data_IF_432233670203
#
_entry.id   IF_432233670203
#
_cell.length_a   1.000
_cell.length_b   1.000
_cell.length_c   1.000
_cell.angle_alpha   90.00
_cell.angle_beta   90.00
_cell.angle_gamma   90.00
#
_symmetry.space_group_name_H-M   'P 1'
#
loop_
_entity.id
_entity.type
_entity.pdbx_description
1 polymer ?
#
# COMPACT_ATOMS: atom_id res chain seq x y z
N UNK A 1 -2.63 -3.50 -42.60
CA UNK A 1 -1.43 -4.19 -42.04
C UNK A 1 -0.64 -2.81 -42.30
N UNK A 2 -0.51 -2.05 -43.72
CA UNK A 2 0.05 -1.11 -43.84
C UNK A 2 0.28 0.25 -42.68
N UNK A 3 -1.42 0.59 -41.99
CA UNK A 3 -1.29 1.31 -40.75
C UNK A 3 -0.33 1.41 -39.66
N UNK A 4 -0.08 0.13 -38.81
CA UNK A 4 0.59 -0.04 -38.54
C UNK A 4 2.29 -0.54 -38.71
N UNK A 5 2.55 -0.29 -39.79
CA UNK A 5 3.87 -0.07 -40.14
C UNK A 5 3.84 1.26 -40.35
N UNK A 6 3.55 2.05 -40.72
CA UNK A 6 3.97 3.47 -40.41
C UNK A 6 3.95 4.13 -39.17
N UNK A 7 2.94 3.55 -38.24
CA UNK A 7 2.72 4.00 -37.16
C UNK A 7 4.47 3.43 -36.47
N UNK A 8 5.21 2.24 -36.33
CA UNK A 8 5.55 2.10 -35.60
C UNK A 8 7.03 2.47 -36.12
N UNK A 9 7.19 3.30 -37.79
CA UNK A 9 8.14 3.86 -38.30
C UNK A 9 8.25 4.87 -37.43
N UNK A 10 6.94 5.78 -37.60
CA UNK A 10 6.99 6.98 -37.03
C UNK A 10 7.21 6.97 -35.31
N UNK A 11 7.36 5.70 -34.38
CA UNK A 11 7.34 5.69 -33.45
C UNK A 11 8.86 5.24 -33.49
N UNK A 12 9.95 4.88 -33.92
CA UNK A 12 10.97 4.77 -34.24
C UNK A 12 11.85 6.42 -34.55
N UNK A 13 11.21 6.90 -35.30
CA UNK A 13 11.78 8.03 -35.14
C UNK A 13 11.54 9.22 -34.05
N UNK A 14 10.50 8.53 -33.32
CA UNK A 14 10.25 9.21 -31.85
C UNK A 14 9.43 10.55 -32.32
N UNK A 15 8.74 10.15 -33.08
CA UNK A 15 7.51 10.84 -33.63
C UNK A 15 6.11 10.39 -32.85
N UNK A 16 5.98 10.62 -31.89
CA UNK A 16 4.64 10.07 -31.32
C UNK A 16 3.51 10.10 -31.32
N UNK A 17 3.31 11.54 -31.75
CA UNK A 17 1.77 11.62 -32.13
C UNK A 17 1.83 11.74 -33.47
N UNK A 18 2.24 11.79 -34.39
CA UNK A 18 2.32 10.98 -36.08
C UNK A 18 1.85 9.57 -35.61
N UNK A 19 2.74 8.65 -34.98
CA UNK A 19 2.39 7.80 -34.93
C UNK A 19 0.84 7.14 -33.94
N UNK A 20 0.79 7.97 -32.74
CA UNK A 20 -0.45 7.65 -32.58
C UNK A 20 -2.05 8.07 -33.81
N UNK A 21 -1.59 9.05 -34.48
CA UNK A 21 -2.88 9.28 -35.95
C UNK A 21 -3.00 8.16 -36.58
N UNK A 22 -1.21 6.94 -36.86
CA UNK A 22 -1.39 6.39 -37.58
C UNK A 22 -1.96 5.12 -37.16
N UNK A 23 -1.87 4.65 -35.98
CA UNK A 23 -2.63 3.73 -35.07
C UNK A 23 -3.90 3.77 -35.06
N UNK A 24 -4.43 4.95 -34.34
CA UNK A 24 -5.97 5.29 -34.99
C UNK A 24 -6.75 4.89 -36.07
N UNK A 25 -5.98 5.99 -37.11
CA UNK A 25 -6.60 5.13 -38.48
C UNK A 25 -6.30 3.37 -38.64
N UNK A 26 -5.28 3.21 -38.03
CA UNK A 26 -5.87 1.31 -38.33
C UNK A 26 -7.07 1.05 -37.37
N UNK A 27 -7.34 1.39 -36.19
CA UNK A 27 -8.27 1.17 -35.07
C UNK A 27 -9.85 1.46 -36.09
N UNK A 28 -9.69 2.95 -36.48
CA UNK A 28 -11.08 3.39 -37.50
C UNK A 28 -10.99 2.55 -38.95
N UNK A 29 -10.49 1.34 -39.11
CA UNK A 29 -10.38 0.68 -40.17
C UNK A 29 -11.08 -0.59 -39.74
N UNK A 30 -11.86 -0.88 -38.78
CA UNK A 30 -12.44 -2.05 -37.52
C UNK A 30 -11.38 -2.95 -38.04
N UNK A 31 -10.20 -3.40 -37.89
CA UNK A 31 -9.10 -4.66 -37.96
C UNK A 31 -9.83 -6.03 -36.96
N UNK A 32 -9.15 -6.74 -37.23
CA UNK A 32 -9.54 -8.03 -36.48
C UNK A 32 -9.06 -7.73 -35.32
N UNK A 33 -9.57 -8.39 -34.20
CA UNK A 33 -9.07 -8.62 -32.87
C UNK A 33 -7.44 -8.74 -32.42
N UNK A 34 -7.20 -9.41 -33.06
CA UNK A 34 -5.77 -9.44 -32.90
C UNK A 34 -4.62 -8.17 -33.38
N UNK A 35 -5.03 -7.66 -34.71
CA UNK A 35 -4.57 -6.51 -34.65
C UNK A 35 -4.92 -5.13 -34.32
N UNK A 36 -6.06 -4.88 -33.93
CA UNK A 36 -6.84 -4.37 -32.61
C UNK A 36 -6.03 -4.01 -31.90
N UNK A 37 -5.89 -5.12 -30.85
CA UNK A 37 -5.14 -5.54 -29.98
C UNK A 37 -3.71 -5.14 -29.66
N UNK A 38 -2.79 -5.29 -30.67
CA UNK A 38 -1.36 -4.89 -31.12
C UNK A 38 -2.10 -3.20 -31.19
N UNK A 39 -2.70 -2.65 -32.26
CA UNK A 39 -3.17 -1.22 -31.97
C UNK A 39 -3.28 -0.44 -31.04
N UNK A 40 -3.87 -1.10 -30.35
CA UNK A 40 -4.31 -0.39 -29.01
C UNK A 40 -2.82 -0.34 -28.03
N UNK A 41 -2.47 -1.48 -28.12
CA UNK A 41 -0.99 -1.25 -27.35
C UNK A 41 0.01 -0.60 -27.77
N UNK A 42 -0.21 -0.38 -28.82
CA UNK A 42 1.35 0.49 -29.46
C UNK A 42 0.46 2.05 -29.64
N UNK A 43 -0.22 2.24 -29.48
CA UNK A 43 -1.53 3.52 -29.12
C UNK A 43 -0.99 4.22 -27.74
N UNK A 44 -1.41 3.53 -27.09
CA UNK A 44 -1.21 3.13 -25.52
C UNK A 44 0.22 3.59 -25.46
N UNK A 45 1.15 2.73 -25.68
CA UNK A 45 2.76 2.87 -25.61
C UNK A 45 3.44 4.51 -26.12
N UNK A 46 2.72 4.64 -27.56
CA UNK A 46 2.87 6.13 -27.43
C UNK A 46 2.59 7.07 -26.69
N UNK A 47 1.05 6.93 -26.21
CA UNK A 47 0.42 7.91 -25.58
C UNK A 47 1.50 8.17 -24.19
N UNK A 48 1.85 7.07 -23.65
CA UNK A 48 2.30 7.02 -22.54
C UNK A 48 4.15 7.74 -22.55
N UNK A 49 4.41 7.96 -23.89
CA UNK A 49 5.83 8.86 -24.45
C UNK A 49 5.45 10.29 -24.44
N UNK A 50 4.33 10.78 -24.55
CA UNK A 50 3.74 12.29 -24.39
C UNK A 50 2.82 12.66 -23.61
N UNK A 51 2.85 11.94 -22.27
CA UNK A 51 2.53 12.00 -20.90
C UNK A 51 0.85 11.82 -20.79
N UNK A 52 0.03 11.44 -21.85
CA UNK A 52 -1.02 11.26 -21.99
C UNK A 52 -1.48 9.90 -21.35
N UNK A 53 -1.68 9.95 -19.85
CA UNK A 53 -1.84 8.49 -19.22
C UNK A 53 -3.12 8.59 -19.17
N UNK A 54 -3.63 9.32 -19.19
CA UNK A 54 -5.62 8.79 -19.17
C UNK A 54 -6.08 8.17 -20.86
N UNK A 55 -5.70 8.24 -21.72
CA UNK A 55 -5.73 8.27 -22.78
C UNK A 55 -5.41 6.31 -23.29
N UNK A 56 -4.20 6.68 -22.09
CA UNK A 56 -3.18 5.38 -22.48
C UNK A 56 -4.22 4.12 -21.82
N UNK A 57 -4.37 4.98 -20.62
CA UNK A 57 -5.81 3.85 -19.76
C UNK A 57 -6.41 3.28 -20.25
N UNK A 58 -7.35 4.07 -20.41
CA UNK A 58 -8.40 3.99 -21.82
C UNK A 58 -8.27 2.63 -23.30
N UNK A 59 -6.99 2.87 -23.54
CA UNK A 59 -6.56 1.42 -24.56
C UNK A 59 -6.34 0.39 -23.78
N UNK A 60 -5.58 1.03 -22.53
CA UNK A 60 -5.18 -0.40 -22.12
C UNK A 60 -6.37 -1.37 -21.52
N UNK A 61 -7.65 -0.80 -21.29
CA UNK A 61 -8.93 -1.12 -20.95
C UNK A 61 -9.79 -1.86 -21.85
N UNK A 62 -9.66 -1.32 -23.05
CA UNK A 62 -9.99 -1.56 -24.09
C UNK A 62 -9.21 -2.62 -24.63
N UNK A 63 -8.45 -3.21 -24.70
CA UNK A 63 -7.83 -4.26 -24.53
C UNK A 63 -8.30 -5.30 -23.78
N UNK A 64 -8.12 -5.12 -22.19
CA UNK A 64 -8.05 -5.92 -21.00
C UNK A 64 -9.88 -6.54 -21.23
N UNK A 65 -10.64 -5.79 -22.13
CA UNK A 65 -12.04 -6.69 -21.93
C UNK A 65 -12.06 -7.34 -22.94
N UNK A 66 -11.40 -7.87 -23.99
CA UNK A 66 -11.59 -8.28 -24.59
C UNK A 66 -10.08 -9.74 -24.39
N UNK A 67 -9.44 -9.01 -24.13
CA UNK A 67 -8.19 -10.00 -23.75
C UNK A 67 -7.61 -9.69 -22.21
N UNK A 68 -8.59 -10.68 -21.02
CA UNK A 68 -7.74 -10.51 -19.91
C UNK A 68 -6.54 -10.37 -19.56
N UNK A 69 -5.90 -11.66 -20.18
CA UNK A 69 -4.58 -12.05 -20.07
C UNK A 69 -3.49 -11.50 -20.88
N UNK A 70 -3.85 -10.41 -21.40
CA UNK A 70 -2.86 -9.51 -22.16
C UNK A 70 -1.95 -9.16 -21.04
N UNK A 71 -0.39 -9.97 -21.34
CA UNK A 71 0.61 -9.10 -20.25
C UNK A 71 0.96 -7.42 -20.90
N UNK A 72 1.37 -7.42 -21.53
CA UNK A 72 1.46 -6.00 -22.12
C UNK A 72 0.03 -4.66 -22.03
N UNK A 73 -0.91 -4.94 -21.80
CA UNK A 73 -1.72 -4.37 -21.48
C UNK A 73 -1.56 -3.81 -20.38
N UNK A 74 -1.41 -5.09 -18.97
CA UNK A 74 -1.19 -5.12 -17.84
C UNK A 74 -0.20 -4.44 -17.74
N UNK A 75 1.16 -4.52 -18.17
CA UNK A 75 2.68 -3.60 -18.03
C UNK A 75 2.13 -2.41 -18.71
N UNK A 76 1.67 -1.91 -19.56
CA UNK A 76 1.27 -0.53 -19.58
C UNK A 76 0.44 0.42 -19.42
N UNK A 77 -0.54 -0.58 -18.88
CA UNK A 77 -1.48 0.18 -17.70
C UNK A 77 -0.51 0.30 -16.54
N UNK A 78 0.02 -0.20 -15.78
CA UNK A 78 1.01 0.35 -14.78
C UNK A 78 1.88 0.88 -15.20
N UNK A 79 2.43 0.97 -16.21
CA UNK A 79 3.64 2.49 -16.63
C UNK A 79 2.78 3.92 -16.11
N UNK A 80 1.30 3.78 -17.15
CA UNK A 80 0.45 4.81 -16.92
C UNK A 80 0.12 5.50 -15.67
N UNK A 81 -0.05 4.17 -14.90
CA UNK A 81 -0.82 4.64 -13.47
C UNK A 81 0.45 4.96 -12.69
N UNK A 82 1.86 4.64 -12.80
CA UNK A 82 3.10 5.05 -12.21
C UNK A 82 3.32 6.42 -12.47
N UNK A 83 2.77 6.74 -13.92
CA UNK A 83 3.13 8.42 -14.47
C UNK A 83 1.91 8.94 -13.96
N UNK A 84 1.34 8.68 -13.46
CA UNK A 84 0.08 9.62 -12.87
C UNK A 84 0.26 9.24 -11.19
N UNK A 85 1.28 8.94 -10.60
CA UNK A 85 1.80 8.92 -9.38
C UNK A 85 0.58 7.71 -8.30
N UNK A 86 0.39 7.09 -9.39
CA UNK A 86 -0.64 6.01 -8.43
C UNK A 86 0.03 4.70 -8.19
N UNK A 87 1.14 4.98 -7.41
CA UNK A 87 1.91 3.67 -7.55
C UNK A 87 1.59 2.64 -6.66
N UNK A 88 0.52 2.73 -5.72
CA UNK A 88 -0.20 1.44 -5.67
C UNK A 88 -0.74 0.40 -6.60
N UNK A 89 -1.63 1.27 -7.16
CA UNK A 89 -2.40 0.64 -8.54
C UNK A 89 -1.51 0.27 -9.79
N UNK A 90 -0.48 0.90 -9.81
CA UNK A 90 0.72 1.10 -10.66
C UNK A 90 1.23 -0.77 -10.62
N UNK A 91 1.43 -1.12 -8.93
CA UNK A 91 2.03 -2.11 -8.94
C UNK A 91 1.08 -3.25 -9.19
N UNK A 92 -0.01 -3.08 -8.50
CA UNK A 92 -0.93 -4.21 -8.86
C UNK A 92 -1.50 -4.64 -10.48
N UNK A 93 -1.23 -3.76 -11.38
CA UNK A 93 -1.29 -4.07 -12.77
C UNK A 93 0.18 -4.95 -13.33
N UNK A 94 1.28 -3.97 -12.88
CA UNK A 94 2.64 -4.78 -13.18
C UNK A 94 3.05 -5.98 -12.20
N UNK A 95 2.38 -6.16 -10.78
CA UNK A 95 2.47 -7.98 -10.67
C UNK A 95 1.40 -8.61 -11.35
N UNK A 96 0.48 -8.30 -11.92
CA UNK A 96 -0.32 -9.01 -12.52
C UNK A 96 0.10 -9.23 -13.89
N UNK A 97 0.87 -8.29 -14.60
CA UNK A 97 1.71 -8.54 -15.72
C UNK A 97 2.91 -9.48 -15.50
N UNK A 98 3.40 -9.33 -14.29
CA UNK A 98 4.47 -10.38 -13.79
C UNK A 98 4.24 -11.84 -13.63
N UNK A 99 3.19 -12.18 -13.23
CA UNK A 99 2.33 -13.54 -13.18
C UNK A 99 1.83 -14.20 -13.86
N UNK A 100 1.42 -12.96 -15.24
CA UNK A 100 1.23 -14.17 -16.60
C UNK A 100 2.80 -14.09 -17.26
N UNK A 101 3.50 -13.05 -17.44
CA UNK A 101 4.93 -13.15 -17.96
C UNK A 101 5.48 -14.56 -17.53
N UNK A 102 5.46 -14.75 -16.27
CA UNK A 102 5.84 -16.01 -15.47
C UNK A 102 5.41 -17.59 -15.83
N UNK A 103 3.91 -17.40 -16.25
CA UNK A 103 3.28 -18.45 -16.64
C UNK A 103 3.61 -18.70 -18.42
N UNK A 104 3.71 -17.56 -18.92
CA UNK A 104 4.09 -17.89 -20.66
C UNK A 104 5.94 -17.85 -21.07
N UNK A 105 6.38 -18.10 -19.92
CA UNK A 105 8.23 -17.78 -20.08
C UNK A 105 8.51 -16.95 -20.78
N UNK A 106 8.15 -15.69 -20.45
CA UNK A 106 8.73 -14.14 -21.38
C UNK A 106 10.04 -13.92 -20.96
N UNK A 107 10.41 -13.37 -22.14
CA UNK A 107 11.73 -13.28 -21.99
C UNK A 107 12.53 -11.78 -21.18
N UNK A 108 11.30 -11.12 -21.02
CA UNK A 108 11.42 -9.56 -20.74
C UNK A 108 11.05 -9.32 -19.29
N UNK A 109 10.78 -10.62 -18.55
CA UNK A 109 10.98 -10.94 -16.72
C UNK A 109 11.99 -9.81 -16.21
N UNK A 110 13.02 -9.91 -16.30
CA UNK A 110 14.04 -9.17 -15.36
C UNK A 110 13.33 -7.66 -15.84
N UNK A 111 13.36 -6.97 -16.94
CA UNK A 111 12.91 -5.90 -17.42
C UNK A 111 12.01 -5.18 -16.24
N UNK A 112 10.69 -6.30 -16.52
CA UNK A 112 9.20 -5.99 -15.70
C UNK A 112 9.85 -5.96 -14.36
N UNK A 113 10.66 -6.64 -13.47
CA UNK A 113 10.93 -7.07 -12.49
C UNK A 113 11.59 -5.36 -11.76
N UNK A 114 12.72 -4.75 -12.83
CA UNK A 114 13.38 -3.50 -12.70
C UNK A 114 12.43 -2.68 -12.69
N UNK A 115 10.95 -2.25 -13.46
CA UNK A 115 10.32 -1.33 -13.86
C UNK A 115 8.95 -2.01 -12.19
N UNK A 116 9.12 -2.76 -11.59
CA UNK A 116 8.55 -2.94 -10.44
C UNK A 116 9.33 -2.08 -8.90
N UNK A 117 10.53 -2.78 -9.10
CA UNK A 117 11.75 -2.72 -7.93
C UNK A 117 11.68 -0.84 -7.95
N UNK A 118 11.46 -0.15 -9.48
CA UNK A 118 11.46 1.42 -9.57
C UNK A 118 9.89 1.99 -8.73
N UNK A 119 9.12 1.24 -9.12
CA UNK A 119 7.88 1.99 -8.52
C UNK A 119 7.69 1.89 -7.08
N UNK A 120 8.14 0.63 -6.56
CA UNK A 120 8.33 0.26 -4.88
C UNK A 120 9.03 1.11 -4.29
N UNK A 121 10.27 1.76 -5.00
CA UNK A 121 11.05 2.69 -4.71
C UNK A 121 10.38 4.42 -4.60
N UNK A 122 9.35 4.93 -5.97
CA UNK A 122 9.00 5.79 -6.10
C UNK A 122 7.87 6.13 -5.07
N UNK A 123 6.58 4.70 -4.75
CA UNK A 123 6.00 4.32 -3.41
C UNK A 123 6.76 4.69 -2.13
N UNK A 124 7.70 4.27 -1.73
CA UNK A 124 8.30 4.49 -0.83
C UNK A 124 9.06 5.81 -0.46
N UNK A 125 9.18 6.54 -1.32
CA UNK A 125 9.77 7.62 -0.96
C UNK A 125 8.32 8.72 -0.86
N UNK A 126 7.37 8.49 -1.45
CA UNK A 126 6.04 9.38 -1.72
C UNK A 126 5.80 8.91 -0.22
N UNK A 127 5.62 7.80 0.47
CA UNK A 127 5.16 8.16 1.61
C UNK A 127 6.52 8.88 2.86
N UNK A 128 7.58 8.33 2.74
CA UNK A 128 8.86 9.27 3.47
C UNK A 128 8.63 10.58 3.51
N UNK A 129 8.26 11.27 2.14
CA UNK A 129 7.94 12.83 1.63
C UNK A 129 6.53 13.20 2.67
N UNK A 130 5.24 12.10 2.44
CA UNK A 130 4.01 12.75 3.27
C UNK A 130 4.51 12.70 4.74
N UNK A 131 5.41 11.88 5.08
CA UNK A 131 5.71 11.85 6.62
C UNK A 131 6.20 13.24 6.90
N UNK A 132 7.44 13.39 6.30
CA UNK A 132 7.74 14.76 6.68
C UNK A 132 7.61 15.85 6.76
N UNK A 133 6.36 15.43 5.83
CA UNK A 133 5.35 17.05 5.51
C UNK A 133 3.93 17.40 6.54
N UNK A 134 3.86 15.97 6.90
CA UNK A 134 3.66 15.81 8.36
C UNK A 134 3.83 16.25 9.62
N UNK A 135 4.99 15.90 9.71
CA UNK A 135 6.10 16.35 10.72
C UNK A 135 6.61 17.39 11.07
N UNK A 136 6.60 18.19 9.80
CA UNK A 136 6.80 19.84 9.43
C UNK A 136 5.65 20.73 9.54
N UNK A 137 4.46 20.13 9.32
CA UNK A 137 3.27 21.28 10.13
C UNK A 137 2.80 20.54 11.16
N UNK A 138 3.26 19.58 11.75
CA UNK A 138 3.28 18.96 13.49
C UNK A 138 3.95 20.65 13.95
N UNK A 139 4.95 20.13 13.85
CA UNK A 139 6.30 21.23 14.33
C UNK A 139 5.80 22.63 14.33
N UNK A 140 5.00 22.92 13.05
CA UNK A 140 4.89 24.68 12.78
C UNK A 140 3.38 25.03 13.35
N UNK A 141 2.88 23.78 13.85
CA UNK A 141 1.24 24.42 14.54
C UNK A 141 1.84 24.26 15.70
N UNK A 142 2.84 23.28 16.85
CA UNK A 142 3.40 23.80 18.25
C UNK A 142 4.09 24.50 18.25
N UNK A 143 4.93 25.35 17.21
CA UNK A 143 5.65 26.70 17.81
C UNK A 143 4.00 27.92 17.68
N UNK A 144 3.09 27.80 16.63
CA UNK A 144 2.38 29.00 16.83
C UNK A 144 1.53 28.88 17.99
N UNK A 145 1.25 27.58 18.44
CA UNK A 145 0.92 27.13 20.09
C UNK A 145 1.87 27.86 20.94
N UNK A 146 3.07 27.30 20.91
CA UNK A 146 4.22 28.18 21.88
C UNK A 146 3.90 29.67 22.23
N UNK A 147 4.11 30.67 21.06
CA UNK A 147 3.59 31.60 20.82
C UNK A 147 2.68 32.43 21.47
N UNK A 148 1.62 31.77 21.36
CA UNK A 148 0.40 32.14 21.63
C UNK A 148 0.36 31.96 23.35
N UNK A 149 1.07 31.02 23.84
CA UNK A 149 1.06 30.77 25.46
C UNK A 149 2.07 31.76 26.02
N UNK A 150 3.10 32.13 25.27
CA UNK A 150 4.12 33.45 25.91
C UNK A 150 3.54 34.41 25.39
N UNK A 151 2.58 34.99 24.67
CA UNK A 151 2.14 36.21 24.26
C UNK A 151 0.82 36.42 25.54
N UNK A 152 -0.09 34.96 25.79
CA UNK A 152 -1.05 35.17 27.14
C UNK A 152 -0.17 35.12 28.47
N UNK A 153 0.73 34.70 28.61
CA UNK A 153 1.68 34.91 29.82
C UNK A 153 2.08 36.63 30.39
N UNK A 154 2.85 37.23 28.64
CA UNK A 154 3.25 38.33 28.92
C UNK A 154 2.11 39.16 28.82
N UNK A 155 0.97 38.92 28.75
CA UNK A 155 -0.08 39.78 29.26
C UNK A 155 -0.67 39.65 30.41
N UNK A 156 -0.17 39.28 31.36
CA UNK A 156 -0.77 39.08 32.55
C UNK A 156 -2.53 38.12 33.21
N UNK A 157 -2.81 37.94 32.01
CA UNK A 157 -4.12 37.39 31.94
C UNK A 157 -4.06 36.15 32.93
N UNK A 158 -4.57 36.60 34.28
CA UNK A 158 -5.43 35.83 35.42
C UNK A 158 -6.18 34.92 35.30
N UNK A 159 -7.13 34.90 33.86
CA UNK A 159 -8.10 34.53 33.63
C UNK A 159 -8.01 32.88 33.43
N UNK A 160 -8.67 32.40 34.83
CA UNK A 160 -8.49 30.68 34.22
C UNK A 160 -9.54 30.27 33.41
N UNK A 161 -10.61 30.74 32.57
CA UNK A 161 -11.56 30.51 31.95
C UNK A 161 -10.87 30.66 30.09
N UNK A 162 -9.83 31.79 30.24
CA UNK A 162 -9.45 31.98 28.84
C UNK A 162 -8.31 30.89 28.67
N UNK A 163 -7.98 30.14 29.75
CA UNK A 163 -7.24 28.93 29.37
C UNK A 163 -7.86 27.91 29.38
N UNK A 164 -8.88 27.74 29.87
CA UNK A 164 -9.96 26.06 29.58
C UNK A 164 -10.30 26.38 28.28
N UNK A 165 -10.87 27.26 27.60
CA UNK A 165 -11.15 27.41 26.34
C UNK A 165 -9.92 26.90 25.63
N UNK A 166 -9.07 27.38 25.68
CA UNK A 166 -7.84 27.26 24.74
C UNK A 166 -7.20 25.97 24.56
N UNK A 167 -7.14 25.12 26.09
CA UNK A 167 -6.55 24.07 26.41
C UNK A 167 -8.01 22.77 25.73
N UNK A 168 -9.06 23.04 25.66
CA UNK A 168 -10.23 22.52 25.00
C UNK A 168 -9.67 22.63 23.25
N UNK A 169 -9.93 23.91 22.92
CA UNK A 169 -9.25 23.90 21.84
C UNK A 169 -8.09 23.01 20.91
N UNK A 170 -6.89 23.22 22.03
CA UNK A 170 -5.31 22.33 21.59
C UNK A 170 -5.94 20.99 21.78
N UNK A 171 -6.88 20.42 22.70
CA UNK A 171 -7.33 18.54 23.04
C UNK A 171 -8.23 18.59 22.09
N UNK A 172 -8.73 19.25 21.15
CA UNK A 172 -9.66 18.95 19.55
C UNK A 172 -8.51 19.22 18.42
N UNK A 173 -7.61 19.95 18.45
CA UNK A 173 -6.46 20.11 17.21
C UNK A 173 -5.49 19.07 17.78
N UNK A 174 -4.89 18.76 18.88
CA UNK A 174 -4.66 17.48 18.90
C UNK A 174 -5.17 16.05 18.75
N UNK A 175 -6.62 16.14 19.02
CA UNK A 175 -7.18 14.99 18.51
C UNK A 175 -7.13 14.96 16.81
N UNK A 176 -7.44 16.38 15.90
CA UNK A 176 -7.19 15.98 14.42
C UNK A 176 -5.95 16.07 14.36
N UNK A 177 -4.46 16.16 14.62
CA UNK A 177 -3.17 15.51 14.32
C UNK A 177 -2.65 14.80 15.31
N UNK A 178 -3.26 14.12 16.37
CA UNK A 178 -2.94 12.17 16.47
C UNK A 178 -3.33 11.89 15.29
N UNK A 179 -2.19 11.20 14.98
CA UNK A 179 -2.08 10.68 13.81
C UNK A 179 -2.96 9.56 13.65
N UNK A 180 -3.99 9.42 12.86
CA UNK A 180 -4.31 7.84 12.73
C UNK A 180 -3.12 7.09 11.95
N UNK A 181 -2.34 7.21 12.77
CA UNK A 181 -1.40 5.47 12.97
C UNK A 181 -2.59 4.69 12.49
N UNK A 182 -2.34 3.76 11.58
CA UNK A 182 -3.37 2.66 11.25
C UNK A 182 -2.63 2.09 12.43
N UNK A 183 -3.98 1.59 12.66
CA UNK A 183 -4.08 1.02 14.26
C UNK A 183 -3.74 -0.84 13.59
N UNK A 184 -3.15 -1.42 14.54
CA UNK A 184 -2.88 -2.92 13.89
C UNK A 184 -4.20 -3.40 15.29
N UNK A 185 -5.08 -3.75 14.15
CA UNK A 185 -6.47 -4.65 14.72
C UNK A 185 -6.05 -5.31 15.85
N UNK A 186 -6.81 -5.35 16.83
CA UNK A 186 -6.50 -6.05 18.29
C UNK A 186 -6.79 -7.36 17.98
N UNK A 187 -7.41 -8.09 17.25
CA UNK A 187 -7.28 -9.26 17.02
C UNK A 187 -6.36 -10.00 16.80
N UNK A 188 -5.11 -9.06 15.96
CA UNK A 188 -3.88 -9.84 15.84
C UNK A 188 -3.27 -9.78 16.86
N UNK A 189 -3.41 -8.81 18.08
CA UNK A 189 -2.53 -9.04 19.20
C UNK A 189 -2.86 -9.78 20.41
N UNK A 190 -1.96 -10.41 20.86
CA UNK A 190 -2.23 -11.41 21.95
C UNK A 190 -2.09 -10.87 22.80
N UNK A 191 -3.52 -11.50 24.10
CA UNK A 191 -3.74 -10.76 25.11
C UNK A 191 -2.92 -10.35 26.29
N UNK A 192 -1.55 -11.64 26.40
CA UNK A 192 -0.77 -11.63 27.24
C UNK A 192 -0.44 -10.51 27.11
N UNK A 193 0.90 -10.82 25.74
CA UNK A 193 1.96 -9.88 25.11
C UNK A 193 1.70 -8.65 25.03
N UNK A 194 0.54 -8.59 24.63
CA UNK A 194 0.49 -7.19 24.16
C UNK A 194 1.14 -7.26 22.49
N UNK A 195 1.29 -8.16 21.97
CA UNK A 195 2.25 -7.70 20.54
C UNK A 195 1.52 -8.70 19.61
N UNK A 196 1.45 -8.51 18.13
CA UNK A 196 1.35 -9.16 17.11
C UNK A 196 1.38 -10.28 17.38
N UNK A 197 0.81 -11.50 17.24
CA UNK A 197 1.29 -12.97 17.22
C UNK A 197 1.94 -13.54 15.85
N UNK A 198 2.94 -13.90 16.23
CA UNK A 198 3.34 -14.88 15.52
C UNK A 198 3.35 -16.23 15.00
N UNK A 199 3.26 -17.17 16.46
CA UNK A 199 2.58 -18.19 16.24
C UNK A 199 1.24 -18.23 17.32
N UNK A 200 0.38 -17.82 16.38
CA UNK A 200 -1.00 -17.70 17.11
C UNK A 200 -1.49 -19.18 17.66
N UNK A 201 -1.67 -19.56 18.97
CA UNK A 201 -2.82 -20.39 19.14
C UNK A 201 -3.79 -20.15 19.89
N UNK A 202 -4.72 -20.84 19.64
CA UNK A 202 -6.63 -21.24 20.30
C UNK A 202 -6.39 -21.85 21.59
N UNK A 203 -7.13 -21.70 21.96
CA UNK A 203 -7.57 -22.81 23.34
C UNK A 203 -9.07 -22.68 23.21
N UNK A 204 -9.88 -24.15 23.89
CA UNK A 204 -11.35 -23.96 24.36
C UNK A 204 -12.01 -22.87 24.43
N UNK A 205 -11.54 -21.66 25.36
CA UNK A 205 -12.10 -20.53 25.34
C UNK A 205 -12.22 -19.68 24.18
N UNK A 206 -11.82 -20.17 23.05
CA UNK A 206 -11.98 -19.07 21.87
C UNK A 206 -10.90 -18.30 21.53
N UNK A 207 -10.48 -17.70 22.74
CA UNK A 207 -9.07 -16.68 22.91
C UNK A 207 -7.90 -17.32 22.05
N UNK A 208 -7.44 -16.71 20.87
CA UNK A 208 -5.87 -16.84 20.48
C UNK A 208 -5.05 -15.62 21.44
N UNK A 209 -3.67 -16.94 21.37
CA UNK A 209 -2.74 -16.31 22.37
C UNK A 209 -1.37 -16.30 21.60
N UNK A 210 -0.41 -15.85 21.68
CA UNK A 210 0.80 -15.96 20.97
C UNK A 210 1.64 -17.35 21.92
N UNK A 211 2.05 -18.39 21.39
CA UNK A 211 1.72 -19.84 21.99
C UNK A 211 3.02 -19.29 23.10
N UNK A 212 4.26 -18.55 22.84
CA UNK A 212 5.09 -18.83 23.95
C UNK A 212 4.51 -17.41 25.21
N UNK A 213 4.01 -16.71 24.70
CA UNK A 213 3.35 -16.04 25.84
C UNK A 213 2.41 -17.38 26.99
N UNK A 214 1.86 -18.10 26.20
CA UNK A 214 0.47 -18.83 27.01
C UNK A 214 0.78 -19.84 28.00
N UNK A 215 1.94 -20.08 27.23
CA UNK A 215 2.75 -21.41 27.13
C UNK A 215 3.55 -21.17 28.62
N UNK A 216 4.32 -20.10 28.93
CA UNK A 216 4.98 -19.54 29.86
C UNK A 216 3.99 -19.30 31.27
N UNK A 217 2.83 -18.60 30.95
CA UNK A 217 1.43 -18.14 31.79
C UNK A 217 1.36 -19.83 32.22
N UNK A 218 1.11 -20.98 31.64
CA UNK A 218 0.43 -21.92 32.51
C UNK A 218 1.72 -22.86 33.13
N UNK A 219 3.39 -22.42 32.27
CA UNK A 219 4.16 -23.00 33.34
C UNK A 219 4.94 -22.32 34.84
N UNK A 220 4.44 -20.97 34.74
CA UNK A 220 4.27 -20.25 35.87
C UNK A 220 3.04 -20.65 37.36
N UNK A 221 2.58 -21.62 36.74
CA UNK A 221 1.06 -22.37 37.61
C UNK A 221 -0.25 -21.35 37.53
N UNK A 222 -0.51 -20.92 36.20
CA UNK A 222 -1.41 -20.21 35.62
C UNK A 222 -2.61 -21.42 35.25
N UNK A 223 -3.47 -21.78 35.61
CA UNK A 223 -4.56 -23.09 35.67
C UNK A 223 -5.75 -21.98 35.18
N UNK A 224 -6.07 -21.22 34.50
CA UNK A 224 -7.25 -20.64 34.05
C UNK A 224 -6.72 -19.74 33.05
N UNK A 225 -7.97 -19.47 32.07
CA UNK A 225 -7.43 -18.57 30.99
C UNK A 225 -7.99 -17.16 31.45
N UNK A 226 -6.38 -16.52 31.11
CA UNK A 226 -6.47 -15.29 31.74
C UNK A 226 -7.70 -13.95 31.43
N UNK A 227 -8.04 -13.76 30.80
CA UNK A 227 -9.30 -13.54 29.98
C UNK A 227 -10.38 -14.34 30.25
N UNK A 228 -11.11 -15.12 30.13
CA UNK A 228 -12.21 -16.11 30.13
C UNK A 228 -12.56 -16.37 31.24
N UNK A 229 -10.75 -16.57 32.12
CA UNK A 229 -10.82 -17.46 33.71
C UNK A 229 -11.58 -19.32 33.49
N UNK A 230 -12.03 -19.47 32.46
CA UNK A 230 -11.87 -20.75 31.93
C UNK A 230 -10.67 -21.73 32.12
N UNK A 231 -10.99 -22.86 33.31
CA UNK A 231 -10.07 -23.72 33.36
C UNK A 231 -8.88 -24.33 31.87
N UNK A 232 -7.73 -24.33 31.65
CA UNK A 232 -7.03 -24.10 30.87
C UNK A 232 -5.96 -25.13 31.19
N UNK A 233 -5.32 -25.97 29.94
CA UNK A 233 -4.09 -26.78 30.33
C UNK A 233 -3.33 -26.78 28.79
N UNK A 234 -1.94 -27.20 29.19
CA UNK A 234 -0.98 -26.79 27.37
C UNK A 234 -1.75 -27.79 26.25
N UNK A 235 -2.61 -28.93 26.70
CA UNK A 235 -2.69 -29.83 25.48
C UNK A 235 -4.05 -29.18 24.74
N UNK A 236 -4.69 -28.61 25.53
CA UNK A 236 -5.77 -27.73 24.31
C UNK A 236 -5.59 -26.22 23.79
N UNK A 237 -4.29 -26.23 23.84
CA UNK A 237 -4.01 -25.23 22.60
C UNK A 237 -3.60 -26.03 21.40
N UNK A 238 -4.37 -25.01 20.67
CA UNK A 238 -3.77 -25.51 19.12
C UNK A 238 -3.60 -24.51 18.08
N UNK A 239 -2.61 -24.75 17.06
CA UNK A 239 -2.32 -23.70 16.16
C UNK A 239 -3.78 -22.93 15.55
N UNK A 240 -3.88 -21.93 15.35
CA UNK A 240 -4.61 -21.02 14.48
C UNK A 240 -4.36 -20.81 13.23
N UNK A 241 -4.09 -21.42 12.16
CA UNK A 241 -3.56 -21.96 10.97
C UNK A 241 -4.31 -20.17 10.15
N UNK A 242 -5.31 -19.65 10.35
CA UNK A 242 -6.12 -19.43 9.83
C UNK A 242 -5.72 -17.48 10.29
N UNK A 243 -5.67 -17.58 11.68
CA UNK A 243 -5.38 -15.99 12.15
C UNK A 243 -3.55 -16.15 11.73
N UNK A 244 -2.31 -17.02 11.69
CA UNK A 244 -1.51 -16.49 10.99
C UNK A 244 -1.68 -16.03 9.89
N UNK A 245 -2.18 -16.74 8.72
CA UNK A 245 -2.05 -15.96 7.70
C UNK A 245 -2.54 -15.00 7.69
N UNK A 246 -3.82 -14.44 7.93
CA UNK A 246 -4.72 -13.01 8.42
C UNK A 246 -3.46 -12.31 8.38
N UNK A 247 -2.76 -12.39 9.51
CA UNK A 247 -1.88 -11.61 9.86
C UNK A 247 -0.54 -11.45 9.13
N UNK A 248 0.03 -12.77 8.70
CA UNK A 248 0.98 -12.53 7.61
C UNK A 248 0.65 -12.28 6.07
N UNK A 249 -0.77 -11.66 5.61
CA UNK A 249 -1.71 -11.19 5.05
C UNK A 249 -1.67 -9.43 5.42
N UNK A 250 -1.55 -9.35 6.14
CA UNK A 250 -2.26 -7.90 6.94
C UNK A 250 -0.53 -7.67 6.70
N UNK A 251 0.58 -8.09 7.60
CA UNK A 251 1.76 -7.34 7.11
C UNK A 251 2.60 -7.47 6.07
N UNK A 252 2.29 -8.21 5.25
CA UNK A 252 2.70 -7.88 3.83
C UNK A 252 1.97 -6.87 3.28
N UNK A 253 0.48 -6.35 3.55
CA UNK A 253 0.02 -5.04 3.25
C UNK A 253 0.28 -3.94 3.39
N UNK A 254 1.34 -4.16 5.11
CA UNK A 254 1.61 -3.19 5.91
C UNK A 254 2.69 -3.41 6.66
N UNK A 255 3.68 -2.92 5.79
CA UNK A 255 5.70 -3.24 6.06
C UNK A 255 5.53 -2.48 7.36
N UNK A 256 5.11 -0.95 7.71
CA UNK A 256 5.21 -0.18 9.47
C UNK A 256 4.77 -1.45 10.03
N UNK A 257 3.82 -2.37 10.56
CA UNK A 257 3.27 -3.07 11.19
C UNK A 257 4.73 -4.16 11.80
N UNK A 258 5.08 -4.42 10.42
CA UNK A 258 6.19 -5.72 10.89
C UNK A 258 7.61 -4.97 11.73
N UNK A 259 7.96 -3.56 11.18
CA UNK A 259 9.18 -2.76 12.13
C UNK A 259 8.65 -2.53 13.75
N UNK A 260 7.12 -2.37 13.86
CA UNK A 260 6.82 -2.48 15.24
C UNK A 260 7.09 -3.68 16.14
N UNK A 261 6.94 -4.76 15.59
CA UNK A 261 7.08 -6.03 15.84
C UNK A 261 8.54 -6.47 16.74
N UNK A 262 9.58 -6.24 15.06
CA UNK A 262 11.05 -6.17 15.56
C UNK A 262 11.85 -4.91 16.38
N UNK A 263 10.96 -4.09 16.75
CA UNK A 263 11.72 -2.80 17.59
C UNK A 263 11.66 -3.42 19.23
N UNK A 264 10.71 -4.19 19.65
CA UNK A 264 10.46 -5.10 20.43
C UNK A 264 11.55 -6.31 20.90
N UNK A 265 11.75 -6.81 20.18
CA UNK A 265 12.91 -7.84 20.52
C UNK A 265 14.08 -7.30 20.77
N UNK A 266 14.30 -6.51 20.31
CA UNK A 266 15.91 -5.97 20.74
C UNK A 266 15.78 -5.08 22.15
N UNK A 267 14.48 -4.63 22.70
CA UNK A 267 15.01 -4.04 24.10
C UNK A 267 14.44 -5.35 24.84
N UNK A 268 14.43 -6.07 24.47
CA UNK A 268 13.75 -7.51 25.35
C UNK A 268 15.48 -8.90 25.68
N UNK A 269 16.48 -8.13 25.13
CA UNK A 269 17.62 -9.14 24.88
C UNK A 269 18.67 -8.33 25.56
#
# INVERSE_FOLDING_TARGET
MEFKEKGNEFFRSNQFEQAINFYTFGLNSHPDQNLREVLYLNRALSQIKILEYDKSLSDCEAVLQFNHSSIKAHYFRGLALSGKKQYKNALESLKTSLRLSEKEKATWIQELKGKIDEVELLLFQENENQEKNYLEKTKNNLFQYLDELIRLRNQNSKNVLDIQDKMSELQIFFEKIQPKRPEIPSYFCCPISLDIMNDPVVGNSGVSYEKNAIFNYIDSGGNQDPITRIPINKDQFHPNICLRQAIEEFLEKNPWAKKRNETIIEQND
#
